data_IF_248756470228
#
_entry.id   IF_248756470228
#
_cell.length_a   1.000
_cell.length_b   1.000
_cell.length_c   1.000
_cell.angle_alpha   90.00
_cell.angle_beta   90.00
_cell.angle_gamma   90.00
#
_symmetry.space_group_name_H-M   'P 1'
#
loop_
_entity.id
_entity.type
_entity.pdbx_description
1 polymer ?
#
# COMPACT_ATOMS: atom_id res chain seq x y z
N UNK A 1 37.88 -22.37 -58.69
CA UNK A 1 37.26 -21.56 -59.50
C UNK A 1 36.04 -21.71 -59.02
N UNK A 2 35.19 -20.14 -58.91
CA UNK A 2 34.08 -19.74 -58.88
C UNK A 2 33.32 -20.62 -57.08
N UNK A 3 33.50 -19.50 -56.28
CA UNK A 3 32.81 -19.56 -55.08
C UNK A 3 30.93 -19.12 -55.82
N UNK A 4 29.70 -19.76 -55.77
CA UNK A 4 28.90 -18.87 -55.88
C UNK A 4 28.57 -18.11 -54.49
N UNK A 5 28.76 -16.83 -54.75
CA UNK A 5 27.88 -16.23 -53.76
C UNK A 5 26.79 -15.56 -54.49
N UNK A 6 25.72 -16.69 -54.01
CA UNK A 6 24.07 -16.64 -54.17
C UNK A 6 23.48 -15.06 -53.73
N UNK A 7 23.39 -14.85 -54.53
CA UNK A 7 22.26 -13.21 -54.14
C UNK A 7 21.60 -13.09 -52.82
N UNK A 8 22.59 -12.40 -51.77
CA UNK A 8 21.75 -12.08 -50.24
C UNK A 8 20.95 -11.49 -50.48
N UNK A 9 19.68 -11.40 -51.00
CA UNK A 9 18.18 -11.24 -51.09
C UNK A 9 17.63 -10.78 -49.51
N UNK A 10 17.55 -9.69 -49.13
CA UNK A 10 17.26 -9.90 -47.93
C UNK A 10 15.36 -9.86 -47.70
N UNK A 11 15.30 -10.89 -47.25
CA UNK A 11 13.90 -11.60 -47.07
C UNK A 11 13.05 -10.93 -45.56
N UNK A 12 12.30 -9.80 -45.80
CA UNK A 12 11.98 -9.81 -44.76
C UNK A 12 10.86 -10.56 -43.78
N UNK A 13 10.15 -11.61 -44.38
CA UNK A 13 9.15 -12.38 -43.85
C UNK A 13 10.55 -13.49 -43.23
N UNK A 14 11.16 -13.71 -43.51
CA UNK A 14 11.67 -14.80 -42.20
C UNK A 14 12.44 -13.97 -40.71
N UNK A 15 12.69 -12.64 -40.65
CA UNK A 15 13.05 -12.41 -39.36
C UNK A 15 11.89 -11.92 -38.86
N UNK A 16 10.54 -11.04 -39.64
CA UNK A 16 9.01 -10.95 -38.87
C UNK A 16 8.74 -11.63 -37.70
N UNK A 17 9.01 -12.72 -37.80
CA UNK A 17 7.98 -13.57 -36.75
C UNK A 17 9.08 -13.45 -35.36
N UNK A 18 10.38 -13.72 -35.77
CA UNK A 18 10.93 -13.17 -34.57
C UNK A 18 11.72 -11.80 -34.00
N UNK A 19 11.33 -11.01 -34.93
CA UNK A 19 11.33 -9.21 -34.39
C UNK A 19 10.07 -9.58 -33.46
N UNK A 20 8.62 -9.56 -34.37
CA UNK A 20 7.43 -9.32 -33.28
C UNK A 20 7.82 -10.17 -31.96
N UNK A 21 8.39 -11.30 -31.65
CA UNK A 21 8.42 -12.39 -30.58
C UNK A 21 9.54 -11.34 -29.69
N UNK A 22 10.54 -10.59 -30.41
CA UNK A 22 11.62 -10.23 -29.17
C UNK A 22 10.75 -8.44 -28.94
N UNK A 23 9.97 -7.88 -30.07
CA UNK A 23 9.01 -6.67 -29.52
C UNK A 23 7.83 -6.94 -28.49
N UNK A 24 7.43 -8.19 -28.10
CA UNK A 24 6.10 -8.89 -27.00
C UNK A 24 6.89 -8.95 -26.04
N UNK A 25 8.06 -9.25 -25.73
CA UNK A 25 8.72 -9.85 -24.70
C UNK A 25 9.11 -8.13 -23.98
N UNK A 26 9.76 -7.82 -25.16
CA UNK A 26 10.69 -6.82 -24.31
C UNK A 26 10.15 -5.63 -24.26
N UNK A 27 10.72 -4.48 -23.23
CA UNK A 27 10.22 -3.32 -22.85
C UNK A 27 10.28 -2.28 -23.59
N UNK A 28 9.03 -2.08 -24.20
CA UNK A 28 9.01 -1.22 -25.83
C UNK A 28 9.67 0.06 -25.83
N UNK A 29 9.78 0.58 -24.24
CA UNK A 29 10.57 1.54 -24.07
C UNK A 29 12.10 2.18 -24.07
N UNK A 30 12.72 1.04 -23.93
CA UNK A 30 14.11 0.41 -23.57
C UNK A 30 14.54 -0.12 -24.76
N UNK A 31 13.76 -1.07 -25.73
CA UNK A 31 14.30 -1.30 -26.21
C UNK A 31 14.90 -0.61 -27.56
N UNK A 32 15.90 -0.52 -28.26
CA UNK A 32 16.74 0.32 -29.65
C UNK A 32 16.57 -0.27 -30.36
N UNK A 33 16.38 0.00 -31.29
CA UNK A 33 16.13 -0.76 -32.83
C UNK A 33 17.87 -1.68 -33.00
N UNK A 34 19.05 -0.96 -32.28
CA UNK A 34 20.36 -1.53 -32.56
C UNK A 34 20.49 -2.58 -31.82
N UNK A 35 19.37 -3.10 -30.56
CA UNK A 35 20.02 -4.27 -29.80
C UNK A 35 18.74 -5.57 -30.56
N UNK A 36 17.35 -5.02 -31.36
CA UNK A 36 17.01 -6.17 -31.63
C UNK A 36 17.71 -6.29 -33.33
N UNK A 37 18.57 -5.80 -33.82
CA UNK A 37 19.31 -5.79 -35.05
C UNK A 37 20.55 -7.01 -34.39
N UNK A 38 21.01 -6.71 -33.30
CA UNK A 38 22.20 -7.14 -32.69
C UNK A 38 21.35 -8.54 -32.62
N UNK A 39 20.54 -8.80 -31.77
CA UNK A 39 19.74 -10.37 -31.91
C UNK A 39 19.28 -10.75 -32.96
N UNK A 40 18.99 -10.11 -33.74
CA UNK A 40 18.65 -10.93 -34.91
C UNK A 40 20.31 -11.06 -35.37
N UNK A 41 21.03 -10.41 -35.85
CA UNK A 41 22.61 -10.93 -36.14
C UNK A 41 23.20 -12.30 -35.45
N UNK A 42 22.94 -12.51 -34.18
CA UNK A 42 23.50 -13.52 -33.55
C UNK A 42 22.58 -14.98 -33.26
N UNK A 43 21.14 -14.96 -33.49
CA UNK A 43 20.06 -15.58 -33.37
C UNK A 43 20.09 -16.09 -35.02
N UNK A 44 20.72 -15.52 -36.01
CA UNK A 44 20.78 -16.05 -37.30
C UNK A 44 22.02 -16.27 -37.95
N UNK A 45 23.16 -16.06 -36.79
CA UNK A 45 24.49 -16.07 -37.24
C UNK A 45 24.89 -15.11 -39.21
N UNK A 46 24.02 -14.19 -39.33
CA UNK A 46 24.57 -13.42 -40.70
C UNK A 46 24.84 -12.46 -40.42
N UNK A 47 25.54 -11.40 -41.24
CA UNK A 47 26.26 -9.92 -40.75
C UNK A 47 24.79 -9.32 -41.73
N UNK A 48 24.10 -8.42 -40.96
CA UNK A 48 22.65 -7.60 -41.49
C UNK A 48 23.57 -6.40 -41.46
N UNK A 49 24.91 -5.82 -41.62
CA UNK A 49 25.36 -4.78 -42.01
C UNK A 49 24.85 -4.18 -43.65
N UNK A 50 25.14 -5.08 -44.39
CA UNK A 50 25.10 -4.59 -45.84
C UNK A 50 22.84 -4.03 -45.93
N UNK A 51 22.45 -4.89 -45.17
CA UNK A 51 20.72 -4.58 -45.54
C UNK A 51 20.13 -3.90 -43.88
N UNK A 52 21.33 -3.53 -43.18
CA UNK A 52 20.57 -2.92 -41.88
C UNK A 52 19.68 -1.71 -42.02
N UNK A 53 19.89 -1.10 -43.30
CA UNK A 53 18.67 0.39 -43.76
C UNK A 53 17.15 -0.21 -43.64
N UNK A 54 16.92 -1.58 -44.10
CA UNK A 54 15.67 -2.27 -44.62
C UNK A 54 15.38 -2.95 -43.02
N UNK A 55 15.93 -3.71 -42.62
CA UNK A 55 15.90 -4.34 -40.95
C UNK A 55 15.33 -2.63 -40.08
N UNK A 56 15.93 -1.48 -40.13
CA UNK A 56 15.80 -1.00 -39.10
C UNK A 56 14.61 -0.42 -39.57
N UNK A 57 14.01 -0.07 -40.79
CA UNK A 57 12.91 0.17 -41.08
C UNK A 57 11.96 -0.41 -40.52
N UNK A 58 12.02 -1.68 -40.92
CA UNK A 58 10.95 -3.59 -41.33
C UNK A 58 11.05 -3.21 -39.12
N UNK A 59 11.54 -3.36 -38.31
CA UNK A 59 11.39 -3.01 -36.80
C UNK A 59 11.08 -2.04 -36.43
N UNK A 60 10.96 -0.82 -36.44
CA UNK A 60 10.29 0.41 -37.25
C UNK A 60 8.49 0.78 -37.12
N UNK A 61 8.05 -0.08 -38.41
CA UNK A 61 7.02 -0.57 -38.34
C UNK A 61 6.69 -1.79 -37.66
N UNK A 62 7.42 -2.44 -37.35
CA UNK A 62 6.55 -3.46 -36.38
C UNK A 62 6.40 -2.83 -35.02
N UNK A 63 7.34 -1.91 -34.54
CA UNK A 63 7.21 -1.26 -33.13
C UNK A 63 5.92 -0.23 -32.92
N UNK A 64 5.55 0.81 -34.15
CA UNK A 64 4.56 1.60 -34.12
C UNK A 64 3.34 0.58 -34.62
N UNK A 65 2.86 -0.87 -35.13
CA UNK A 65 2.14 -1.12 -35.02
C UNK A 65 1.29 -2.31 -34.16
N UNK A 66 2.43 -2.31 -33.10
CA UNK A 66 2.45 -3.29 -31.46
C UNK A 66 1.94 -2.45 -30.88
N UNK A 67 2.44 -0.72 -30.62
CA UNK A 67 1.67 0.25 -29.86
C UNK A 67 0.30 0.52 -30.41
N UNK A 68 0.11 0.35 -31.65
CA UNK A 68 -1.52 1.10 -31.96
C UNK A 68 -2.52 -0.47 -31.90
N UNK A 69 -1.55 -1.44 -31.77
CA UNK A 69 -2.57 -2.81 -31.26
C UNK A 69 -2.70 -2.74 -30.02
N UNK A 70 -1.75 -2.74 -28.99
CA UNK A 70 -1.93 -2.31 -27.44
C UNK A 70 -3.25 -1.59 -27.16
N UNK A 71 -2.75 -0.16 -27.85
CA UNK A 71 -3.58 1.03 -27.89
C UNK A 71 -5.49 0.67 -27.87
N UNK A 72 -5.37 -0.01 -29.24
CA UNK A 72 -6.77 -0.30 -29.64
C UNK A 72 -7.34 -1.60 -28.66
N UNK A 73 -6.41 -2.79 -28.40
CA UNK A 73 -6.87 -3.78 -26.96
C UNK A 73 -7.30 -2.80 -25.88
N UNK A 74 -6.69 -1.97 -25.58
CA UNK A 74 -6.66 -1.08 -24.00
C UNK A 74 -8.37 -0.63 -24.33
N UNK A 75 -8.63 0.04 -25.89
CA UNK A 75 -10.00 0.75 -26.18
C UNK A 75 -10.90 -0.74 -25.78
N UNK A 76 -10.88 -1.73 -26.36
CA UNK A 76 -11.55 -2.59 -26.63
C UNK A 76 -12.13 -3.67 -24.77
N UNK A 77 -11.03 -3.35 -24.19
CA UNK A 77 -11.29 -3.85 -22.73
C UNK A 77 -11.83 -2.87 -22.24
N UNK A 78 -11.89 -1.84 -22.02
CA UNK A 78 -12.48 -0.83 -21.90
C UNK A 78 -13.75 -0.71 -21.73
N UNK A 79 -13.95 -0.85 -23.50
CA UNK A 79 -15.74 -0.48 -23.62
C UNK A 79 -16.34 -2.12 -23.44
N UNK A 80 -15.44 -2.96 -23.47
CA UNK A 80 -15.96 -4.39 -22.55
C UNK A 80 -16.69 -3.94 -21.46
N UNK A 81 -15.74 -3.35 -20.58
CA UNK A 81 -15.94 -3.39 -19.62
C UNK A 81 -17.06 -2.34 -18.95
N UNK A 82 -17.26 -1.14 -19.47
CA UNK A 82 -18.25 -0.17 -19.34
C UNK A 82 -19.60 -0.68 -20.08
N UNK A 83 -19.63 -1.68 -21.30
CA UNK A 83 -21.20 -2.92 -21.23
C UNK A 83 -21.22 -3.75 -20.16
N UNK A 84 -20.53 -4.44 -19.73
CA UNK A 84 -20.76 -5.24 -18.19
C UNK A 84 -20.71 -4.55 -16.90
N UNK A 85 -20.37 -3.12 -16.77
CA UNK A 85 -20.88 -2.15 -15.66
C UNK A 85 -22.58 -1.57 -16.13
N UNK A 86 -22.99 -1.30 -17.35
CA UNK A 86 -24.44 -0.62 -17.79
C UNK A 86 -24.93 -2.32 -17.86
N UNK A 87 -24.92 -3.03 -18.29
CA UNK A 87 -25.95 -4.67 -17.97
C UNK A 87 -26.25 -4.99 -16.53
N UNK A 88 -24.95 -4.76 -15.69
CA UNK A 88 -25.06 -5.22 -14.43
C UNK A 88 -26.57 -3.88 -13.57
N UNK A 89 -26.22 -3.03 -14.19
CA UNK A 89 -26.65 -1.44 -13.59
C UNK A 89 -28.31 -1.48 -14.00
N UNK A 90 -28.63 -1.85 -15.63
CA UNK A 90 -29.71 -2.20 -16.37
C UNK A 90 -30.54 -3.61 -15.29
N UNK A 91 -29.72 -4.70 -15.05
CA UNK A 91 -30.18 -5.75 -14.17
C UNK A 91 -30.81 -5.16 -12.87
N UNK A 92 -30.18 -4.39 -12.01
CA UNK A 92 -29.81 -4.07 -10.61
C UNK A 92 -31.45 -3.20 -10.89
N UNK A 93 -31.61 -2.22 -11.65
CA UNK A 93 -33.00 -1.34 -12.08
C UNK A 93 -34.11 -1.72 -12.07
N UNK A 94 -33.53 -3.19 -12.95
CA UNK A 94 -34.73 -4.15 -13.30
C UNK A 94 -35.61 -4.84 -11.59
N UNK A 95 -34.47 -5.08 -10.89
CA UNK A 95 -34.70 -5.41 -9.83
C UNK A 95 -35.14 -4.72 -8.79
N UNK A 96 -34.58 -3.81 -8.35
CA UNK A 96 -35.22 -2.65 -7.79
C UNK A 96 -37.00 -2.39 -7.99
N UNK A 97 -37.21 -2.23 -9.59
CA UNK A 97 -38.76 -2.00 -9.87
C UNK A 97 -39.81 -3.41 -9.68
N UNK A 98 -39.27 -4.32 -9.58
CA UNK A 98 -39.93 -5.74 -9.12
C UNK A 98 -40.03 -5.52 -7.63
N UNK A 99 -39.07 -5.44 -7.06
CA UNK A 99 -39.17 -5.25 -5.67
C UNK A 99 -40.47 -3.93 -5.37
N UNK A 100 -40.38 -3.11 -5.69
CA UNK A 100 -41.20 -1.37 -5.84
C UNK A 100 -42.49 -2.10 -5.86
N UNK A 101 -42.76 -3.09 -7.24
CA UNK A 101 -44.29 -3.08 -7.38
C UNK A 101 -44.82 -4.17 -6.37
N UNK A 102 -43.79 -4.84 -6.34
CA UNK A 102 -44.22 -6.29 -5.24
C UNK A 102 -44.56 -5.52 -3.59
N UNK A 103 -44.19 -4.56 -3.11
CA UNK A 103 -44.00 -3.79 -1.93
C UNK A 103 -45.73 -2.77 -1.98
N UNK A 104 -45.72 -2.15 -3.44
CA UNK A 104 -47.45 -1.86 -3.98
C UNK A 104 -48.48 -2.49 -4.00
N UNK A 105 -48.39 -4.01 -3.84
CA UNK A 105 -49.48 -4.34 -3.44
C UNK A 105 -49.77 -5.16 -2.30
N UNK A 106 -49.06 -4.56 -1.49
CA UNK A 106 -49.50 -4.74 0.06
C UNK A 106 -49.41 -3.46 1.10
N UNK A 107 -49.87 -2.10 -0.13
CA UNK A 107 -50.14 -0.72 0.49
C UNK A 107 -50.99 -0.40 -0.67
N UNK A 108 -52.14 -0.65 -0.64
CA UNK A 108 -53.80 -0.17 -1.00
C UNK A 108 -53.68 1.30 -0.32
N UNK A 109 -54.31 2.45 -0.39
CA UNK A 109 -54.12 3.66 0.24
C UNK A 109 -52.99 4.24 0.52
N UNK A 110 -52.00 5.17 -0.32
CA UNK A 110 -52.61 6.60 -0.09
C UNK A 110 -51.90 7.22 -0.90
N UNK A 111 -52.39 8.34 -2.04
CA UNK A 111 -52.17 9.64 -2.55
C UNK A 111 -50.20 10.20 -2.25
N UNK A 112 -49.63 10.47 -3.06
CA UNK A 112 -49.15 11.19 -3.81
C UNK A 112 -47.69 11.30 -4.52
N UNK A 113 -47.71 12.34 -5.20
CA UNK A 113 -47.09 12.66 -6.83
C UNK A 113 -45.55 12.60 -6.51
N UNK A 114 -44.72 12.45 -8.11
CA UNK A 114 -43.24 12.21 -7.75
C UNK A 114 -42.89 13.47 -7.97
N UNK A 115 -41.56 13.63 -7.32
CA UNK A 115 -40.44 13.96 -7.57
C UNK A 115 -38.90 13.95 -7.90
N UNK A 116 -38.28 14.39 -8.68
CA UNK A 116 -37.02 13.88 -9.32
C UNK A 116 -35.40 13.73 -8.60
N UNK A 117 -34.88 13.00 -9.22
CA UNK A 117 -33.87 12.05 -8.35
C UNK A 117 -32.71 13.46 -7.65
N UNK A 118 -32.41 13.10 -6.90
CA UNK A 118 -31.22 13.89 -6.07
C UNK A 118 -30.24 12.59 -5.53
N UNK A 119 -28.94 12.73 -5.84
CA UNK A 119 -28.00 12.00 -6.44
C UNK A 119 -27.78 10.89 -4.64
N UNK A 120 -27.43 9.59 -5.27
CA UNK A 120 -27.59 8.72 -4.22
C UNK A 120 -26.26 9.04 -3.36
N UNK A 121 -25.78 9.69 -2.40
CA UNK A 121 -25.11 9.38 -1.61
C UNK A 121 -25.12 8.11 -0.51
N UNK A 122 -23.99 7.02 -1.37
CA UNK A 122 -24.33 6.14 -0.89
C UNK A 122 -24.48 5.60 0.87
N UNK A 123 -25.61 4.97 1.07
CA UNK A 123 -26.19 4.45 2.26
C UNK A 123 -25.00 4.36 3.39
N UNK A 124 -24.49 4.95 4.64
CA UNK A 124 -23.82 3.86 5.35
C UNK A 124 -23.77 2.51 5.15
N UNK A 125 -23.06 1.73 4.95
CA UNK A 125 -23.56 0.20 5.22
C UNK A 125 -23.57 -0.14 6.91
N UNK A 126 -24.65 -0.94 7.06
CA UNK A 126 -25.11 -1.49 8.17
C UNK A 126 -23.83 -2.14 9.34
N UNK A 127 -23.50 -2.01 10.22
CA UNK A 127 -23.09 -2.23 11.24
C UNK A 127 -22.80 -3.76 11.28
N UNK A 128 -23.41 -4.51 10.78
CA UNK A 128 -23.25 -6.00 10.27
C UNK A 128 -22.45 -6.63 8.95
N UNK A 129 -22.87 -5.64 7.97
CA UNK A 129 -22.37 -5.51 6.84
C UNK A 129 -20.42 -5.67 7.11
N UNK A 130 -20.21 -4.36 7.77
CA UNK A 130 -18.79 -4.17 8.22
C UNK A 130 -18.05 -4.54 9.11
N UNK A 131 -18.82 -6.16 9.98
CA UNK A 131 -18.53 -6.69 10.57
C UNK A 131 -17.93 -8.07 10.04
N UNK A 132 -18.61 -8.40 9.15
CA UNK A 132 -18.25 -9.85 8.39
C UNK A 132 -17.09 -9.43 7.23
N UNK A 133 -16.63 -8.54 6.73
CA UNK A 133 -15.64 -8.57 6.07
C UNK A 133 -14.12 -8.41 7.01
N UNK A 134 -13.46 -9.51 6.37
CA UNK A 134 -11.44 -9.86 7.34
C UNK A 134 -10.82 -8.56 7.38
N UNK A 135 -11.06 -7.65 6.59
CA UNK A 135 -10.38 -5.76 6.35
C UNK A 135 -10.64 -5.24 7.69
N UNK A 136 -11.97 -5.87 8.43
CA UNK A 136 -12.59 -4.66 9.28
C UNK A 136 -12.54 -5.54 10.72
N UNK A 137 -11.97 -6.50 10.56
CA UNK A 137 -11.29 -7.28 11.96
C UNK A 137 -10.69 -6.25 12.94
N UNK A 138 -11.35 -6.41 14.24
CA UNK A 138 -10.49 -5.64 15.73
C UNK A 138 -9.21 -6.09 15.76
N UNK A 139 -8.64 -4.87 15.77
CA UNK A 139 -6.65 -5.52 16.36
C UNK A 139 -6.57 -4.46 17.15
N UNK A 140 -5.40 -5.11 18.33
CA UNK A 140 -5.13 -4.72 18.85
C UNK A 140 -3.69 -3.75 18.68
N UNK A 141 -3.13 -2.48 18.93
CA UNK A 141 -2.73 -1.43 18.61
C UNK A 141 -1.79 -1.07 19.61
N UNK A 142 -0.36 -0.96 19.11
CA UNK A 142 1.04 -0.91 20.02
C UNK A 142 0.96 0.78 20.85
N UNK A 143 1.07 0.96 22.00
CA UNK A 143 1.16 1.91 22.93
C UNK A 143 1.74 3.07 22.24
N UNK A 144 2.52 3.10 21.53
CA UNK A 144 3.09 4.79 20.60
C UNK A 144 1.77 4.70 19.26
N UNK A 145 1.06 4.08 18.49
CA UNK A 145 0.15 4.66 18.09
C UNK A 145 -1.03 4.60 18.80
N UNK A 146 -1.41 4.24 20.04
CA UNK A 146 -2.25 4.59 21.13
C UNK A 146 -2.17 6.20 21.51
N UNK A 147 -0.60 6.44 21.58
CA UNK A 147 -0.70 7.97 22.16
C UNK A 147 -1.35 9.08 21.10
N UNK A 148 -1.20 8.47 19.71
CA UNK A 148 -1.99 9.95 18.61
C UNK A 148 -3.02 9.38 18.17
N UNK A 149 -3.37 8.24 18.32
CA UNK A 149 -4.95 7.85 17.95
C UNK A 149 -6.18 8.12 19.04
N UNK A 150 -5.46 7.68 20.35
CA UNK A 150 -6.52 7.24 21.64
C UNK A 150 -7.34 6.36 21.67
N UNK A 151 -7.26 5.11 20.91
CA UNK A 151 -7.65 4.04 21.17
C UNK A 151 -6.79 2.72 21.15
N UNK A 152 -7.35 1.38 21.78
CA UNK A 152 -6.47 0.84 21.93
C UNK A 152 -7.02 -0.71 20.87
N UNK A 153 -7.60 -0.47 20.37
CA UNK A 153 -8.47 -1.56 19.09
C UNK A 153 -9.40 -0.96 18.61
N UNK A 154 -8.81 -0.95 17.24
CA UNK A 154 -9.12 -0.74 15.74
C UNK A 154 -9.24 -1.69 14.97
N UNK A 155 -9.63 -1.21 14.04
CA UNK A 155 -9.57 -2.20 12.43
C UNK A 155 -8.56 -1.72 11.81
N UNK A 156 -7.67 -2.08 10.48
CA UNK A 156 -6.44 -1.53 10.29
C UNK A 156 -6.48 -0.06 9.00
N UNK A 157 -8.13 -0.02 8.61
CA UNK A 157 -8.72 0.83 7.96
C UNK A 157 -9.13 1.71 8.90
N UNK A 158 -9.87 1.80 9.82
CA UNK A 158 -9.91 2.68 10.93
C UNK A 158 -8.57 3.21 11.46
N UNK A 159 -7.86 2.72 12.07
CA UNK A 159 -6.75 3.40 12.23
C UNK A 159 -6.15 4.26 11.28
N UNK A 160 -5.93 3.90 9.87
CA UNK A 160 -5.42 4.68 8.40
C UNK A 160 -6.21 5.66 8.42
N UNK A 161 -7.36 5.87 8.85
CA UNK A 161 -8.19 7.05 8.50
C UNK A 161 -7.91 7.96 9.78
N UNK A 162 -7.99 7.21 11.04
CA UNK A 162 -8.07 8.10 12.15
C UNK A 162 -6.96 8.85 12.34
N UNK A 163 -5.55 8.20 11.82
CA UNK A 163 -3.94 9.00 11.61
C UNK A 163 -4.31 9.99 10.28
N UNK A 164 -4.86 9.70 9.43
CA UNK A 164 -5.41 10.68 8.26
C UNK A 164 -5.83 11.92 9.12
N UNK A 165 -7.03 11.68 9.58
CA UNK A 165 -7.58 12.90 10.88
C UNK A 165 -6.73 13.74 11.28
N UNK A 166 -6.02 12.88 12.39
CA UNK A 166 -4.71 13.49 12.97
C UNK A 166 -3.49 14.67 12.21
N UNK A 167 -2.76 13.79 11.25
CA UNK A 167 -2.05 14.82 9.87
C UNK A 167 -2.36 15.64 9.34
N UNK A 168 -4.28 16.05 9.12
CA UNK A 168 -4.94 17.08 8.66
C UNK A 168 -5.01 17.92 9.67
N UNK A 169 -5.44 17.70 10.82
CA UNK A 169 -6.07 18.76 12.19
C UNK A 169 -4.51 18.93 12.60
N UNK A 170 -3.64 18.72 12.62
CA UNK A 170 -2.41 19.11 12.86
C UNK A 170 -1.59 19.80 11.65
N UNK A 171 -1.97 19.73 10.52
CA UNK A 171 -1.49 20.40 9.55
C UNK A 171 -0.52 20.09 9.00
N UNK A 172 0.23 18.85 9.17
CA UNK A 172 1.08 18.12 9.19
C UNK A 172 2.37 17.47 7.62
N UNK A 173 1.06 18.05 6.71
CA UNK A 173 1.18 17.91 5.39
C UNK A 173 2.61 18.50 4.83
N UNK A 174 3.73 18.13 3.91
CA UNK A 174 4.80 19.03 3.44
C UNK A 174 3.81 19.66 2.27
N UNK A 175 3.83 21.34 2.18
CA UNK A 175 3.18 22.65 1.05
C UNK A 175 3.80 22.13 0.33
N UNK A 176 4.81 21.69 -0.31
CA UNK A 176 5.87 21.55 -1.60
C UNK A 176 5.13 20.13 -2.01
N UNK A 177 5.28 18.88 -1.20
CA UNK A 177 4.76 18.20 -1.85
C UNK A 177 3.66 17.28 -1.04
N UNK A 178 2.61 17.02 -1.14
CA UNK A 178 1.25 16.78 -0.50
C UNK A 178 1.78 15.24 -0.32
N UNK A 179 2.31 14.44 -0.67
CA UNK A 179 2.58 12.78 -0.24
C UNK A 179 3.72 12.71 0.48
N UNK A 180 4.65 14.05 0.94
CA UNK A 180 5.07 13.57 2.50
C UNK A 180 4.41 14.31 3.24
N UNK A 181 4.50 13.51 4.62
CA UNK A 181 4.07 13.74 6.00
C UNK A 181 5.40 14.51 6.85
N UNK A 182 5.27 15.67 7.32
CA UNK A 182 6.18 16.15 8.57
C UNK A 182 6.19 15.34 9.74
N UNK A 183 7.02 14.67 10.01
CA UNK A 183 6.32 14.25 11.77
C UNK A 183 6.53 14.77 12.84
N UNK A 184 5.39 15.06 13.56
CA UNK A 184 5.75 15.93 14.54
C UNK A 184 6.21 15.03 15.94
N UNK A 185 6.49 15.06 16.89
CA UNK A 185 7.05 14.51 18.34
C UNK A 185 6.79 12.91 18.52
N UNK A 186 5.24 12.93 18.10
CA UNK A 186 4.27 11.89 18.40
C UNK A 186 4.50 10.69 17.48
N UNK A 187 4.45 11.34 16.16
CA UNK A 187 4.51 10.71 14.81
C UNK A 187 6.51 10.14 14.82
N UNK A 188 6.93 10.69 15.23
CA UNK A 188 8.54 10.94 14.82
C UNK A 188 9.10 9.51 16.05
N UNK A 189 8.25 9.35 16.80
CA UNK A 189 7.85 8.04 18.59
C UNK A 189 7.86 7.07 17.29
N UNK A 190 6.58 6.96 16.53
CA UNK A 190 6.22 5.99 16.08
C UNK A 190 6.77 5.88 15.13
N UNK A 191 7.10 6.34 13.48
CA UNK A 191 7.90 6.08 12.59
C UNK A 191 9.43 6.05 12.78
N UNK A 192 9.81 6.56 13.74
CA UNK A 192 11.73 6.67 13.98
C UNK A 192 11.91 7.90 12.60
N UNK A 193 10.89 8.48 12.28
CA UNK A 193 11.53 9.49 11.24
C UNK A 193 10.98 10.82 11.69
N UNK A 194 11.70 12.01 10.45
CA UNK A 194 11.41 13.07 10.54
C UNK A 194 10.03 13.13 9.60
N UNK A 195 10.44 12.56 8.61
CA UNK A 195 9.55 12.68 7.40
C UNK A 195 9.12 11.51 6.79
N UNK A 196 8.11 10.97 6.33
CA UNK A 196 7.50 9.86 5.98
C UNK A 196 6.50 10.05 4.55
N UNK A 197 6.64 8.85 3.37
CA UNK A 197 6.02 9.61 2.43
C UNK A 197 4.35 8.59 2.73
N UNK A 198 3.46 8.94 2.58
CA UNK A 198 2.29 7.92 2.18
C UNK A 198 2.37 6.46 2.27
N UNK A 199 2.80 5.50 1.50
CA UNK A 199 3.39 4.04 1.59
C UNK A 199 3.78 3.88 2.80
N UNK A 200 5.05 4.69 3.17
CA UNK A 200 5.80 4.17 3.82
C UNK A 200 5.03 3.97 5.44
N UNK A 201 4.30 4.99 5.57
CA UNK A 201 3.04 5.17 6.71
C UNK A 201 2.87 3.73 6.97
N UNK A 202 1.96 3.26 6.10
CA UNK A 202 1.48 2.22 6.11
C UNK A 202 2.07 0.93 6.11
N UNK A 203 3.14 0.53 5.55
CA UNK A 203 4.24 -0.26 5.80
C UNK A 203 4.75 0.02 7.29
N UNK A 204 5.08 1.09 8.22
CA UNK A 204 5.47 0.85 9.39
C UNK A 204 4.26 0.35 10.01
N UNK A 205 3.11 0.81 10.23
CA UNK A 205 1.80 0.47 11.03
C UNK A 205 1.50 -0.89 10.74
N UNK A 206 1.83 -1.75 10.01
CA UNK A 206 1.97 -3.69 9.89
C UNK A 206 2.61 -3.75 11.32
N UNK A 207 3.41 -3.14 11.65
CA UNK A 207 4.27 -3.70 12.81
C UNK A 207 3.81 -2.98 13.99
N UNK A 208 2.69 -2.30 13.80
CA UNK A 208 1.89 -1.36 14.98
C UNK A 208 0.61 -1.83 15.31
N UNK A 209 0.15 -2.93 14.57
CA UNK A 209 -1.24 -3.65 14.60
C UNK A 209 -0.90 -4.87 14.65
N UNK A 210 -1.60 -5.78 16.19
CA UNK A 210 -1.74 -7.25 16.04
C UNK A 210 -3.04 -8.27 16.08
N UNK A 211 -2.85 -9.18 15.65
CA UNK A 211 -3.73 -9.87 15.78
C UNK A 211 -4.69 -10.23 17.27
N UNK A 212 -5.85 -10.38 17.91
CA UNK A 212 -5.99 -10.52 18.94
C UNK A 212 -5.85 -11.19 19.54
N UNK A 213 -5.58 -12.90 18.55
CA UNK A 213 -5.37 -14.04 18.51
C UNK A 213 -3.76 -14.16 19.55
N UNK A 214 -2.82 -12.91 19.02
CA UNK A 214 -1.47 -13.00 19.20
C UNK A 214 -0.82 -12.38 20.38
N UNK A 215 -2.07 -12.06 20.64
CA UNK A 215 -1.18 -11.46 22.57
C UNK A 215 -1.96 -12.78 23.48
N UNK A 216 -0.43 -13.19 23.43
CA UNK A 216 -0.13 -14.03 24.47
C UNK A 216 0.26 -13.23 25.50
N UNK A 217 -0.27 -13.76 26.55
CA UNK A 217 -0.36 -12.54 28.11
C UNK A 217 1.32 -13.00 28.32
N UNK A 218 2.58 -12.15 27.39
CA UNK A 218 3.76 -12.44 27.92
C UNK A 218 3.93 -11.57 29.21
N UNK A 219 4.02 -12.41 30.84
CA UNK A 219 4.39 -11.83 31.92
C UNK A 219 5.49 -10.98 31.77
N UNK A 220 4.99 -9.80 32.79
CA UNK A 220 5.62 -8.89 32.42
C UNK A 220 7.14 -8.94 32.75
N UNK A 221 8.20 -8.42 31.85
CA UNK A 221 9.31 -8.34 31.73
C UNK A 221 9.87 -7.23 32.31
N UNK A 222 9.72 -7.11 33.97
CA UNK A 222 10.25 -6.16 34.76
C UNK A 222 11.79 -5.46 34.05
N UNK A 223 11.74 -5.60 33.49
CA UNK A 223 13.32 -5.27 33.22
C UNK A 223 13.85 -3.50 32.07
N UNK A 224 12.72 -3.04 33.35
CA UNK A 224 13.75 -1.74 33.10
C UNK A 224 14.39 -1.35 34.62
N UNK A 225 15.30 -1.17 34.61
CA UNK A 225 16.40 -0.39 35.60
C UNK A 225 18.03 -1.17 35.70
N UNK A 226 18.95 -0.96 34.87
CA UNK A 226 20.13 -0.17 34.77
C UNK A 226 20.62 0.65 33.49
N UNK A 227 20.65 2.18 33.05
CA UNK A 227 21.74 2.61 34.13
C UNK A 227 21.44 4.45 33.67
N UNK A 228 20.99 4.94 34.41
CA UNK A 228 21.35 6.76 34.76
C UNK A 228 20.51 6.96 36.20
N UNK A 229 21.51 6.79 37.32
CA UNK A 229 20.99 7.89 38.25
C UNK A 229 22.14 7.55 39.32
N UNK A 230 23.30 7.94 38.85
CA UNK A 230 24.49 8.09 39.76
C UNK A 230 24.57 9.60 40.20
N UNK A 231 23.30 9.66 41.00
CA UNK A 231 23.03 11.31 41.60
C UNK A 231 22.20 11.03 42.85
N UNK A 232 21.75 9.83 43.22
CA UNK A 232 20.55 9.83 44.70
C UNK A 232 21.03 8.80 45.55
N UNK A 233 22.62 8.52 45.54
CA UNK A 233 23.38 8.08 46.98
C UNK A 233 24.50 9.18 47.74
N UNK A 234 23.92 9.90 46.86
CA UNK A 234 25.02 10.85 47.57
C UNK A 234 24.03 11.99 48.69
N UNK A 235 22.59 12.11 49.19
CA UNK A 235 22.03 12.55 50.00
C UNK A 235 21.46 11.86 51.01
N UNK A 236 20.70 10.84 50.91
CA UNK A 236 20.96 9.98 52.34
C UNK A 236 22.03 9.58 53.17
N UNK A 237 23.17 9.72 53.05
CA UNK A 237 24.21 9.43 54.11
C UNK A 237 24.50 10.47 54.67
N UNK A 238 23.63 11.68 55.25
CA UNK A 238 23.83 12.66 55.84
C UNK A 238 22.59 12.77 57.03
N UNK A 239 21.84 12.31 56.95
CA UNK A 239 20.76 12.28 58.32
C UNK A 239 20.75 10.88 58.75
N UNK A 240 20.97 10.17 59.72
CA UNK A 240 21.11 9.14 60.80
C UNK A 240 22.60 8.52 60.76
N UNK A 241 23.15 9.20 61.08
CA UNK A 241 24.60 8.27 61.76
C UNK A 241 23.63 7.63 62.81
N UNK A 242 24.20 6.35 62.83
CA UNK A 242 24.19 4.98 63.62
C UNK A 242 24.10 5.41 65.26
N UNK A 243 23.43 5.35 65.62
CA UNK A 243 22.85 4.99 66.90
C UNK A 243 23.55 3.09 66.71
N UNK A 244 24.27 2.51 67.31
CA UNK A 244 24.88 1.33 67.90
C UNK A 244 26.16 1.23 67.83
N UNK A 245 27.07 1.77 68.86
CA UNK A 245 28.44 1.59 69.21
C UNK A 245 28.40 1.29 70.50
N UNK A 246 28.94 -0.23 71.08
CA UNK A 246 29.78 -0.82 71.94
C UNK A 246 28.55 -0.91 73.62
N UNK A 247 28.48 -2.31 74.10
CA UNK A 247 28.35 -2.90 74.75
C UNK A 247 29.72 -2.49 75.61
N UNK A 248 29.95 -2.14 76.91
CA UNK A 248 31.26 -1.91 77.82
C UNK A 248 30.57 -2.35 79.76
N UNK A 249 30.58 -3.29 80.40
CA UNK A 249 30.65 -4.17 81.32
C UNK A 249 31.01 -3.08 82.48
N UNK A 250 30.58 -3.31 83.85
CA UNK A 250 31.45 -3.10 84.84
C UNK A 250 30.65 -2.19 86.16
N UNK A 251 29.92 -2.47 86.32
CA UNK A 251 30.20 -2.57 88.13
C UNK A 251 30.42 -1.23 89.18
N UNK A 252 29.57 -1.76 90.44
CA UNK A 252 29.83 -1.36 91.61
C UNK A 252 29.58 0.34 92.21
N UNK A 253 27.93 0.50 92.74
CA UNK A 253 28.46 0.62 94.12
C UNK A 253 28.39 2.06 94.82
N UNK A 254 27.19 2.28 95.09
CA UNK A 254 26.52 2.62 96.53
C UNK A 254 27.18 4.32 97.05
N UNK A 255 26.02 4.32 97.79
CA UNK A 255 26.23 5.96 98.58
C UNK A 255 26.66 7.42 97.95
#
# INVERSE_FOLDING_TARGET
MSGDTESDSFNPDKYLPTIDAILSVANLEEVTIKRIRNALQELFGIDLSPTKKQVNDLIMERYHDLIDKRAKQEELDKEEMEKQDALLAAKLSREENKRSTKRSSRKSSSNNTPVPAKTRKSRPLSEKQINNNPFNREMVLSNELFNVIGTYKASRPQVVKLLWAYIKDNNLQNPSDKRQINCDDKLTNLFKKSTVGAFEMNKILSKHIFKPDEVVPTSYDESTKTDSTNIEQEVEKIFNDDDDDDDDDESSEEE
#
